data_IF_505253914428
#
_entry.id   IF_505253914428
#
_cell.length_a   1.000
_cell.length_b   1.000
_cell.length_c   1.000
_cell.angle_alpha   90.00
_cell.angle_beta   90.00
_cell.angle_gamma   90.00
#
_symmetry.space_group_name_H-M   'P 1'
#
loop_
_entity.id
_entity.type
_entity.pdbx_description
1 polymer ?
#
# COMPACT_ATOMS: atom_id res chain seq x y z
N UNK A 1 50.77 32.55 64.57
CA UNK A 1 50.53 31.71 63.92
C UNK A 1 49.33 30.56 63.73
N UNK A 2 48.37 30.98 63.09
CA UNK A 2 47.26 30.27 63.00
C UNK A 2 47.25 30.05 61.21
N UNK A 3 47.22 28.87 61.03
CA UNK A 3 46.65 28.42 59.53
C UNK A 3 45.41 28.33 59.29
N UNK A 4 45.14 28.75 58.46
CA UNK A 4 43.48 28.82 57.59
C UNK A 4 43.25 27.96 56.77
N UNK A 5 42.57 26.32 57.01
CA UNK A 5 41.68 25.38 55.67
C UNK A 5 40.95 26.25 54.86
N UNK A 6 41.49 25.87 54.11
CA UNK A 6 39.77 26.54 53.06
C UNK A 6 39.25 25.20 52.51
N UNK A 7 38.06 24.63 52.78
CA UNK A 7 37.43 23.95 52.41
C UNK A 7 36.94 24.16 50.81
N UNK A 8 37.67 23.67 49.53
CA UNK A 8 36.45 23.46 48.35
C UNK A 8 35.41 22.61 48.57
N UNK A 9 34.12 23.05 48.51
CA UNK A 9 33.44 22.06 47.81
C UNK A 9 33.17 21.85 46.37
N UNK A 10 33.34 20.61 46.39
CA UNK A 10 33.14 20.18 44.33
C UNK A 10 31.87 19.82 44.82
N UNK A 11 30.65 20.35 43.54
CA UNK A 11 29.38 19.92 43.53
C UNK A 11 29.55 19.36 42.53
N UNK A 12 29.42 18.02 42.71
CA UNK A 12 28.80 16.69 41.66
C UNK A 12 27.27 17.27 41.00
N UNK A 13 27.63 17.25 39.78
CA UNK A 13 26.64 18.30 38.91
C UNK A 13 26.32 16.39 38.31
N UNK A 14 25.58 15.34 38.46
CA UNK A 14 24.58 14.41 38.19
C UNK A 14 23.68 14.43 36.69
N UNK A 15 24.47 14.68 35.77
CA UNK A 15 23.75 14.65 34.19
C UNK A 15 23.37 13.69 34.01
N UNK A 16 21.53 13.59 33.97
CA UNK A 16 21.08 12.33 34.09
C UNK A 16 20.62 12.44 32.07
N UNK A 17 21.43 11.87 31.52
CA UNK A 17 21.12 11.31 29.98
C UNK A 17 19.67 10.22 30.11
N UNK A 18 18.77 11.05 30.21
CA UNK A 18 17.03 10.47 29.93
C UNK A 18 17.65 9.69 28.18
N UNK A 19 17.69 8.58 28.15
CA UNK A 19 18.04 7.90 27.18
C UNK A 19 16.04 7.70 26.50
N UNK A 20 15.70 8.52 25.89
CA UNK A 20 14.56 8.50 25.38
C UNK A 20 14.47 6.74 24.33
N UNK A 21 13.88 5.90 24.83
CA UNK A 21 13.69 4.84 24.34
C UNK A 21 12.83 5.10 23.49
N UNK A 22 13.00 5.77 21.87
CA UNK A 22 11.96 5.35 20.83
C UNK A 22 11.59 4.25 20.35
N UNK A 23 10.63 3.98 21.09
CA UNK A 23 9.46 2.57 20.49
C UNK A 23 9.15 3.34 19.13
N UNK A 24 8.99 1.52 18.40
CA UNK A 24 8.54 1.88 16.73
C UNK A 24 7.73 2.16 17.10
N UNK A 25 6.92 2.90 16.59
CA UNK A 25 5.60 4.01 16.31
C UNK A 25 4.91 2.81 15.25
N UNK A 26 4.38 1.55 15.64
CA UNK A 26 3.94 0.50 14.16
C UNK A 26 2.77 1.38 13.90
N UNK A 27 2.89 1.83 12.49
CA UNK A 27 1.81 2.49 11.78
C UNK A 27 1.09 1.27 11.04
N UNK A 28 0.01 1.08 11.72
CA UNK A 28 -1.19 -0.06 11.64
C UNK A 28 -1.87 0.02 10.69
N UNK A 29 -1.07 -0.90 9.48
CA UNK A 29 -2.16 -0.98 8.29
C UNK A 29 -3.18 -2.51 8.39
N UNK A 30 -4.28 -2.93 7.98
CA UNK A 30 -4.82 -3.55 7.66
C UNK A 30 -4.18 -5.14 7.83
N UNK A 31 -2.55 -4.90 7.20
CA UNK A 31 -2.13 -6.15 7.04
C UNK A 31 -0.55 -6.01 8.35
N UNK A 32 -0.45 -4.72 8.66
CA UNK A 32 0.47 -4.25 9.91
C UNK A 32 -0.03 -5.18 11.22
N UNK A 33 -1.67 -5.30 11.12
CA UNK A 33 -2.21 -6.15 12.42
C UNK A 33 -2.06 -7.26 12.45
N UNK A 34 -1.26 -7.78 11.18
CA UNK A 34 -0.73 -9.28 11.83
C UNK A 34 0.73 -9.85 12.09
N UNK A 35 0.85 -10.72 12.79
CA UNK A 35 2.08 -11.16 12.96
C UNK A 35 2.53 -12.13 11.96
N UNK A 36 3.05 -11.36 11.95
CA UNK A 36 4.32 -12.05 10.00
C UNK A 36 5.09 -13.12 10.05
N UNK A 37 5.38 -12.88 11.49
CA UNK A 37 6.36 -14.25 12.16
C UNK A 37 5.71 -15.45 12.78
N UNK A 38 4.58 -15.37 12.72
CA UNK A 38 4.13 -16.90 13.12
C UNK A 38 2.74 -16.78 12.05
N UNK A 39 2.80 -18.71 11.83
CA UNK A 39 1.79 -18.89 10.80
C UNK A 39 0.72 -20.43 11.74
N UNK A 40 -0.05 -20.04 11.63
CA UNK A 40 -1.43 -20.83 12.06
C UNK A 40 -1.91 -21.46 11.08
N UNK A 41 -2.09 -22.91 11.40
CA UNK A 41 -3.09 -23.88 10.47
C UNK A 41 -4.28 -23.84 10.87
N UNK A 42 -5.39 -23.97 10.17
CA UNK A 42 -6.86 -24.29 10.33
C UNK A 42 -7.33 -24.95 9.89
N UNK A 43 -8.32 -26.18 10.58
CA UNK A 43 -8.88 -26.59 9.75
C UNK A 43 -10.38 -27.26 10.05
N UNK A 44 -11.10 -26.77 9.07
CA UNK A 44 -12.48 -26.54 9.46
C UNK A 44 -13.36 -26.21 8.18
N UNK A 45 -14.56 -25.81 8.17
CA UNK A 45 -15.75 -26.04 7.70
C UNK A 45 -16.22 -24.20 7.39
N UNK A 46 -16.32 -23.93 5.66
CA UNK A 46 -16.32 -22.87 5.72
C UNK A 46 -17.82 -22.70 5.61
N UNK A 47 -18.58 -21.33 6.26
CA UNK A 47 -19.21 -21.06 6.91
C UNK A 47 -19.86 -19.43 5.85
N UNK A 48 -18.72 -18.95 5.27
CA UNK A 48 -19.50 -17.88 4.15
C UNK A 48 -17.78 -17.48 3.40
N UNK A 49 -18.01 -17.05 2.26
CA UNK A 49 -16.99 -16.54 1.19
C UNK A 49 -17.95 -15.07 0.67
N UNK A 50 -16.75 -14.31 1.02
CA UNK A 50 -17.21 -13.02 0.74
C UNK A 50 -16.30 -12.37 -0.42
N UNK A 51 -16.69 -13.01 -1.87
CA UNK A 51 -15.70 -12.24 -2.65
C UNK A 51 -15.91 -10.84 -3.65
N UNK A 52 -15.99 -10.07 -2.78
CA UNK A 52 -15.96 -8.03 -2.89
C UNK A 52 -14.42 -7.77 -2.42
N UNK A 53 -14.62 -6.39 -3.27
CA UNK A 53 -13.20 -4.90 -2.52
C UNK A 53 -13.95 -4.66 -1.54
N UNK A 54 -12.62 -3.89 -1.04
CA UNK A 54 -11.35 -4.38 -1.27
C UNK A 54 -10.39 -5.36 -0.86
N UNK A 55 -10.81 -6.18 0.11
CA UNK A 55 -10.94 -7.40 0.32
C UNK A 55 -11.37 -8.40 0.20
N UNK A 56 -11.15 -9.52 -0.41
CA UNK A 56 -11.70 -11.20 -0.06
C UNK A 56 -11.84 -11.48 1.39
N UNK A 57 -12.78 -12.12 2.22
CA UNK A 57 -12.98 -12.40 3.17
C UNK A 57 -13.66 -13.82 3.49
N UNK A 58 -13.12 -14.74 4.11
CA UNK A 58 -12.90 -16.02 4.06
C UNK A 58 -13.32 -16.58 5.35
N UNK A 59 -14.49 -16.58 5.96
CA UNK A 59 -15.13 -17.74 7.34
C UNK A 59 -15.36 -18.76 7.33
N UNK A 60 -14.15 -19.60 8.46
CA UNK A 60 -14.09 -20.78 8.86
C UNK A 60 -14.33 -20.99 9.78
N UNK A 61 -15.32 -22.18 10.49
CA UNK A 61 -15.57 -22.89 11.39
C UNK A 61 -14.63 -23.53 12.03
N UNK A 62 -13.88 -23.62 13.06
CA UNK A 62 -13.06 -24.27 13.29
C UNK A 62 -13.57 -25.06 14.80
N UNK A 63 -13.00 -26.51 14.69
CA UNK A 63 -13.66 -27.12 15.53
C UNK A 63 -14.66 -28.03 15.60
N UNK A 64 -15.47 -28.90 16.45
CA UNK A 64 -16.03 -30.12 16.22
C UNK A 64 -17.63 -29.60 17.44
N UNK A 65 -17.38 -29.84 18.64
CA UNK A 65 -18.31 -29.94 19.33
C UNK A 65 -18.92 -28.13 19.68
N UNK A 66 -17.77 -27.44 19.96
CA UNK A 66 -17.84 -25.65 20.04
C UNK A 66 -17.04 -25.16 19.09
N UNK A 67 -17.84 -24.94 17.49
CA UNK A 67 -16.45 -24.23 16.53
C UNK A 67 -16.84 -23.22 16.59
N UNK A 68 -15.64 -22.38 16.77
CA UNK A 68 -15.04 -21.22 17.17
C UNK A 68 -14.99 -20.28 15.11
N UNK A 69 -15.95 -19.07 14.76
CA UNK A 69 -15.62 -18.38 13.54
C UNK A 69 -14.24 -18.17 14.06
N UNK A 70 -13.90 -17.94 13.15
CA UNK A 70 -12.50 -17.71 12.33
C UNK A 70 -12.67 -16.18 11.34
N UNK A 71 -12.41 -15.48 10.71
CA UNK A 71 -11.93 -14.26 9.90
C UNK A 71 -10.85 -14.14 9.04
N UNK A 72 -10.93 -15.02 7.84
CA UNK A 72 -9.37 -14.29 6.86
C UNK A 72 -9.29 -13.48 5.74
N UNK A 73 -8.46 -12.58 6.52
CA UNK A 73 -8.02 -11.67 5.07
C UNK A 73 -7.17 -11.72 3.94
N UNK A 74 -8.01 -11.82 2.49
CA UNK A 74 -7.52 -12.02 1.17
C UNK A 74 -6.71 -11.07 0.96
N UNK A 75 -6.24 -10.86 -0.56
CA UNK A 75 -6.01 -9.94 -1.23
C UNK A 75 -7.76 -9.22 -2.00
N UNK A 76 -7.24 -8.42 -2.50
CA UNK A 76 -8.67 -7.45 -3.69
C UNK A 76 -8.94 -8.79 -5.13
N UNK A 77 -10.29 -8.67 -4.95
CA UNK A 77 -10.87 -10.02 -6.15
C UNK A 77 -9.77 -9.41 -7.85
N UNK A 78 -8.95 -8.22 -7.70
CA UNK A 78 -8.59 -8.55 -9.16
C UNK A 78 -7.48 -9.25 -9.22
N UNK A 79 -6.89 -8.84 -7.81
CA UNK A 79 -5.28 -10.25 -7.54
C UNK A 79 -5.62 -11.79 -6.86
N UNK A 80 -6.92 -11.53 -6.63
CA UNK A 80 -7.02 -13.33 -6.38
C UNK A 80 -7.46 -13.63 -7.57
N UNK A 81 -8.25 -13.40 -8.81
CA UNK A 81 -8.38 -13.59 -9.87
C UNK A 81 -7.12 -14.30 -10.68
N UNK A 82 -6.53 -13.39 -10.42
CA UNK A 82 -4.89 -14.00 -11.34
C UNK A 82 -3.90 -15.02 -10.75
N UNK A 83 -4.72 -14.68 -9.40
CA UNK A 83 -3.98 -16.45 -8.37
C UNK A 83 -5.05 -17.43 -8.67
N UNK A 84 -5.57 -17.62 -9.71
CA UNK A 84 -7.09 -19.02 -9.83
C UNK A 84 -8.20 -18.57 -8.92
N UNK A 85 -8.50 -17.72 -8.21
CA UNK A 85 -9.56 -17.73 -7.35
C UNK A 85 -10.85 -17.14 -8.33
N UNK A 86 -12.43 -17.59 -7.69
CA UNK A 86 -13.60 -17.39 -8.15
C UNK A 86 -14.64 -16.86 -7.59
N UNK A 87 -15.38 -16.30 -7.40
CA UNK A 87 -16.55 -15.92 -6.98
C UNK A 87 -16.89 -17.56 -6.59
N UNK A 88 -16.62 -18.36 -7.48
CA UNK A 88 -17.52 -19.54 -6.78
C UNK A 88 -16.52 -20.87 -6.30
N UNK A 89 -15.15 -20.42 -6.00
CA UNK A 89 -14.13 -21.09 -5.75
C UNK A 89 -14.41 -22.30 -4.65
N UNK A 90 -15.22 -21.22 -3.28
CA UNK A 90 -15.71 -21.72 -1.90
C UNK A 90 -16.81 -21.67 -2.02
N UNK A 91 -17.82 -22.89 -1.22
CA UNK A 91 -18.93 -22.93 -0.91
C UNK A 91 -19.35 -23.15 0.86
N UNK A 92 -20.15 -22.61 1.26
CA UNK A 92 -20.65 -23.27 2.83
C UNK A 92 -20.42 -24.42 3.12
N UNK A 93 -19.89 -24.86 3.85
CA UNK A 93 -19.71 -26.50 4.57
C UNK A 93 -18.15 -26.89 3.77
N UNK A 94 -17.70 -26.62 2.66
CA UNK A 94 -16.55 -27.27 2.09
C UNK A 94 -15.48 -27.36 3.00
N UNK A 95 -15.06 -28.31 3.56
CA UNK A 95 -13.71 -28.84 4.72
C UNK A 95 -12.18 -28.30 3.58
N UNK A 96 -11.64 -27.13 4.67
CA UNK A 96 -10.30 -26.95 3.81
C UNK A 96 -9.19 -26.50 5.19
N UNK A 97 -8.29 -26.28 4.46
CA UNK A 97 -6.94 -26.71 5.39
C UNK A 97 -6.61 -24.80 4.90
N UNK A 98 -6.33 -23.83 6.29
CA UNK A 98 -5.85 -23.20 6.27
C UNK A 98 -4.24 -22.46 6.56
N UNK A 99 -3.65 -21.92 5.79
CA UNK A 99 -2.51 -21.49 6.55
C UNK A 99 -3.17 -19.81 6.58
N UNK A 100 -2.73 -19.07 7.83
CA UNK A 100 -2.56 -17.73 7.66
C UNK A 100 -1.66 -17.10 9.12
N UNK A 101 -1.77 -15.94 8.63
CA UNK A 101 -0.74 -15.18 9.76
C UNK A 101 -1.35 -14.82 10.78
N UNK A 102 -1.69 -14.65 11.96
CA UNK A 102 -2.46 -14.29 12.87
C UNK A 102 -2.72 -12.67 13.64
N UNK A 103 -3.68 -12.40 13.84
CA UNK A 103 -4.15 -11.18 14.53
C UNK A 103 -3.20 -10.86 15.50
N UNK A 104 -2.56 -10.00 15.82
CA UNK A 104 -1.22 -9.38 16.77
C UNK A 104 -2.05 -9.26 17.85
N UNK A 105 -3.54 -8.65 17.60
CA UNK A 105 -4.80 -9.22 19.22
C UNK A 105 -4.99 -10.66 19.18
N UNK A 106 -4.55 -11.21 19.63
CA UNK A 106 -4.31 -13.08 19.81
C UNK A 106 -5.78 -13.01 20.77
N UNK A 107 -6.25 -11.86 20.89
CA UNK A 107 -8.19 -12.51 21.28
C UNK A 107 -8.65 -12.10 20.09
N UNK A 108 -8.45 -11.95 18.86
CA UNK A 108 -9.43 -11.88 17.65
C UNK A 108 -9.22 -13.38 17.16
N UNK A 109 -9.80 -13.88 16.67
CA UNK A 109 -10.05 -15.10 15.35
C UNK A 109 -10.04 -14.63 14.14
N UNK A 110 -8.92 -13.95 13.79
CA UNK A 110 -8.60 -13.20 12.70
C UNK A 110 -7.50 -13.58 12.35
N UNK A 111 -7.00 -13.65 11.13
CA UNK A 111 -5.79 -14.17 10.21
C UNK A 111 -5.76 -13.51 8.74
N UNK A 112 -4.67 -13.26 8.24
CA UNK A 112 -4.44 -12.78 6.93
C UNK A 112 -3.98 -14.11 5.60
N UNK A 113 -4.65 -14.15 5.18
CA UNK A 113 -4.64 -15.50 4.38
C UNK A 113 -3.46 -15.47 3.70
N UNK A 114 -2.55 -16.87 3.89
CA UNK A 114 -1.50 -17.20 3.07
C UNK A 114 -1.69 -18.24 1.83
N UNK A 115 -2.36 -19.10 2.67
CA UNK A 115 -2.83 -20.36 1.31
C UNK A 115 -3.96 -21.24 1.76
N UNK A 116 -4.78 -21.77 0.88
CA UNK A 116 -6.39 -22.44 1.30
C UNK A 116 -5.71 -24.11 0.53
N UNK A 117 -5.73 -24.75 1.06
CA UNK A 117 -6.21 -26.41 0.73
C UNK A 117 -7.72 -26.90 0.31
N UNK A 118 -8.39 -26.78 -0.97
CA UNK A 118 -9.66 -27.00 -1.13
C UNK A 118 -9.88 -28.16 -1.05
N UNK A 119 -11.12 -28.57 -0.83
CA UNK A 119 -11.81 -30.20 -0.52
C UNK A 119 -10.95 -31.27 -1.39
N UNK A 120 -10.87 -30.62 -3.25
CA UNK A 120 -10.03 -31.29 -3.85
C UNK A 120 -8.67 -31.12 -3.86
N UNK A 121 -7.92 -31.33 -2.76
CA UNK A 121 -6.31 -30.82 -3.20
C UNK A 121 -5.76 -30.05 -3.50
N UNK A 122 -6.41 -28.88 -4.37
CA UNK A 122 -5.91 -27.76 -4.69
C UNK A 122 -5.39 -27.09 -3.62
N UNK A 123 -4.15 -26.70 -3.75
CA UNK A 123 -3.62 -25.55 -2.97
C UNK A 123 -3.61 -24.03 -3.80
N UNK A 124 -4.29 -23.24 -3.21
CA UNK A 124 -4.55 -21.84 -3.49
C UNK A 124 -3.90 -20.47 -2.44
N UNK A 125 -3.33 -19.46 -3.35
CA UNK A 125 -2.76 -18.50 -2.31
C UNK A 125 -3.28 -17.39 -2.99
N UNK A 126 -2.93 -16.47 -1.80
CA UNK A 126 -4.24 -15.06 -2.55
C UNK A 126 -3.37 -14.34 -3.43
N UNK A 127 -2.25 -14.40 -3.97
CA UNK A 127 -1.10 -13.99 -4.91
C UNK A 127 -0.23 -14.59 -5.44
N UNK A 128 -0.69 -15.34 -6.86
CA UNK A 128 0.56 -16.19 -7.40
C UNK A 128 1.68 -15.10 -7.47
N UNK A 129 2.30 -15.50 -7.11
CA UNK A 129 3.59 -15.03 -7.75
C UNK A 129 4.34 -15.45 -9.10
N UNK A 130 3.37 -15.50 -10.19
CA UNK A 130 3.60 -16.19 -11.84
C UNK A 130 5.42 -15.87 -12.18
N UNK A 131 5.73 -16.31 -13.10
CA UNK A 131 6.63 -15.80 -14.22
C UNK A 131 6.53 -14.58 -15.08
N UNK A 132 7.71 -13.50 -14.69
CA UNK A 132 7.19 -12.73 -15.29
C UNK A 132 7.49 -12.48 -17.08
N UNK A 133 6.06 -11.72 -17.66
CA UNK A 133 6.72 -11.70 -18.80
C UNK A 133 7.94 -11.78 -19.57
N UNK A 134 8.52 -12.30 -20.57
CA UNK A 134 9.55 -12.08 -21.05
C UNK A 134 9.19 -11.29 -22.34
N UNK A 135 8.28 -10.60 -22.46
CA UNK A 135 8.01 -9.52 -23.70
C UNK A 135 8.55 -8.13 -23.47
N UNK A 136 9.04 -8.08 -24.48
CA UNK A 136 9.48 -6.40 -24.42
C UNK A 136 8.23 -5.40 -25.02
N UNK A 137 8.19 -4.43 -24.73
CA UNK A 137 7.71 -3.29 -25.01
C UNK A 137 8.09 -2.09 -25.64
N UNK A 138 7.53 -1.95 -27.17
CA UNK A 138 8.11 -0.69 -27.98
C UNK A 138 8.03 1.03 -27.13
N UNK A 139 7.21 0.99 -26.54
CA UNK A 139 7.62 2.33 -25.46
C UNK A 139 6.65 1.95 -24.20
N UNK A 140 6.43 2.97 -23.47
CA UNK A 140 5.73 3.20 -22.14
C UNK A 140 4.47 2.94 -22.02
N UNK A 141 3.77 3.24 -23.55
CA UNK A 141 2.14 2.92 -23.47
C UNK A 141 2.22 0.83 -23.07
N UNK A 142 0.71 0.73 -22.96
CA UNK A 142 0.50 -0.89 -22.68
C UNK A 142 -0.21 -1.24 -21.23
N UNK A 143 -0.42 -2.45 -20.45
CA UNK A 143 -0.53 -2.53 -19.44
C UNK A 143 0.71 -3.22 -18.74
N UNK A 144 0.44 -2.73 -17.39
CA UNK A 144 2.04 -3.27 -16.65
C UNK A 144 1.26 -3.78 -15.06
N UNK A 145 2.02 -4.59 -15.13
CA UNK A 145 1.62 -5.56 -13.44
C UNK A 145 2.98 -5.11 -12.53
N UNK A 146 2.15 -4.17 -11.73
CA UNK A 146 2.80 -3.59 -10.12
C UNK A 146 2.89 -4.86 -9.26
N UNK A 147 2.59 -6.18 -9.61
CA UNK A 147 2.69 -6.85 -8.35
C UNK A 147 3.60 -7.47 -7.57
N UNK A 148 4.74 -7.66 -8.70
CA UNK A 148 6.48 -8.16 -8.63
C UNK A 148 7.60 -6.90 -8.26
N UNK A 149 6.60 -5.67 -8.31
CA UNK A 149 7.22 -4.24 -7.65
C UNK A 149 6.88 -4.06 -6.68
N UNK A 150 4.94 -4.42 -6.01
CA UNK A 150 5.08 -3.96 -4.68
C UNK A 150 5.99 -4.93 -3.21
N UNK A 151 6.77 -5.99 -4.05
CA UNK A 151 7.17 -6.74 -3.23
C UNK A 151 9.08 -6.47 -3.01
N UNK A 152 9.38 -5.46 -3.89
CA UNK A 152 10.49 -4.93 -4.37
C UNK A 152 10.79 -3.27 -4.29
N UNK A 153 9.41 -2.69 -4.29
CA UNK A 153 9.59 -1.04 -3.88
C UNK A 153 10.57 -1.04 -2.43
N UNK A 154 10.67 0.24 -2.93
CA UNK A 154 12.04 0.53 -2.17
C UNK A 154 11.56 1.99 -1.84
N UNK A 155 11.60 2.54 -0.34
CA UNK A 155 11.70 3.85 -0.05
C UNK A 155 12.88 4.75 1.26
N UNK A 156 13.18 5.32 0.33
CA UNK A 156 13.89 6.60 1.62
C UNK A 156 13.29 7.76 1.96
N UNK A 157 12.78 7.16 3.63
CA UNK A 157 11.71 8.63 4.31
C UNK A 157 12.58 9.22 5.21
N UNK A 158 12.44 10.24 5.16
CA UNK A 158 13.23 11.56 6.12
C UNK A 158 12.59 11.34 7.24
N UNK A 159 13.18 12.12 8.43
CA UNK A 159 12.70 12.15 9.34
C UNK A 159 11.40 12.75 9.14
N UNK A 160 10.46 13.07 9.76
CA UNK A 160 8.72 13.46 10.14
C UNK A 160 8.66 14.60 10.99
N UNK A 161 8.16 15.78 10.31
CA UNK A 161 7.85 16.90 11.18
C UNK A 161 7.20 16.67 12.34
N UNK A 162 6.89 17.61 13.31
CA UNK A 162 6.52 17.86 14.67
C UNK A 162 4.34 17.24 14.30
N UNK A 163 4.20 18.52 13.07
CA UNK A 163 2.61 17.65 12.36
C UNK A 163 2.48 16.49 11.99
N UNK A 164 3.55 16.16 11.36
CA UNK A 164 3.42 14.36 10.72
C UNK A 164 3.10 13.29 12.06
N UNK A 165 4.67 13.42 13.01
CA UNK A 165 4.62 13.03 14.04
C UNK A 165 3.07 12.72 14.92
N UNK A 166 2.77 14.17 15.61
CA UNK A 166 1.20 14.13 16.06
C UNK A 166 0.30 13.42 14.74
N UNK A 167 0.11 13.77 13.86
CA UNK A 167 -1.27 13.12 12.72
C UNK A 167 -0.98 11.46 12.92
N UNK A 168 0.88 11.00 12.85
CA UNK A 168 0.88 9.32 13.09
C UNK A 168 0.51 9.06 14.32
N UNK A 169 0.83 9.38 15.61
CA UNK A 169 0.14 9.09 16.43
C UNK A 169 -1.06 9.07 16.67
N UNK A 170 -1.58 9.92 16.32
CA UNK A 170 -3.30 10.17 16.13
C UNK A 170 -4.02 9.35 14.51
N UNK A 171 -2.89 8.49 14.43
CA UNK A 171 -3.88 7.81 13.18
C UNK A 171 -4.55 6.42 13.66
N UNK A 172 -6.26 6.10 13.19
CA UNK A 172 -6.49 5.30 13.24
C UNK A 172 -6.93 4.64 11.82
N UNK A 173 -6.80 3.19 11.91
CA UNK A 173 -7.21 2.42 10.96
C UNK A 173 -9.10 3.07 10.15
N UNK A 174 -9.78 3.57 11.21
CA UNK A 174 -11.13 3.79 10.41
C UNK A 174 -10.88 5.11 9.66
N UNK A 175 -9.65 5.44 9.40
CA UNK A 175 -9.72 6.78 8.65
C UNK A 175 -8.81 6.49 7.54
N UNK A 176 -8.53 5.32 7.36
CA UNK A 176 -7.97 4.96 6.28
C UNK A 176 -8.86 5.10 5.09
N UNK A 177 -8.82 6.07 3.67
CA UNK A 177 -9.78 6.35 2.78
C UNK A 177 -9.95 4.94 2.25
N UNK A 178 -9.14 3.63 2.22
CA UNK A 178 -9.51 2.86 1.26
C UNK A 178 -11.10 2.14 1.68
N UNK A 179 -11.23 2.43 3.32
CA UNK A 179 -12.53 1.79 3.95
C UNK A 179 -13.85 3.00 3.27
N UNK A 180 -13.75 3.78 2.66
CA UNK A 180 -14.77 5.14 2.41
C UNK A 180 -14.91 4.76 0.42
N UNK A 181 -14.18 3.84 0.27
CA UNK A 181 -14.11 3.57 -1.34
C UNK A 181 -13.25 4.02 -1.99
N UNK A 182 -12.27 5.24 -1.15
CA UNK A 182 -11.67 6.34 -2.16
C UNK A 182 -9.91 5.72 -2.09
N UNK A 183 -9.13 5.45 -3.50
CA UNK A 183 -7.91 5.43 -3.87
C UNK A 183 -6.56 5.91 -3.00
N UNK A 184 -5.83 5.46 -2.56
CA UNK A 184 -4.56 6.38 -1.99
C UNK A 184 -3.79 6.77 -3.11
N UNK A 185 -3.29 8.04 -3.06
CA UNK A 185 -3.16 9.18 -3.57
C UNK A 185 -1.82 8.57 -4.22
N UNK A 186 -1.35 9.63 -5.49
CA UNK A 186 0.39 9.54 -6.28
C UNK A 186 0.92 10.09 -5.12
N UNK A 187 2.36 9.79 -4.63
CA UNK A 187 2.41 8.22 -5.78
C UNK A 187 2.39 6.97 -4.94
N UNK A 188 2.05 7.00 -4.20
CA UNK A 188 1.38 5.58 -2.88
C UNK A 188 0.85 4.64 -4.18
N UNK A 189 -0.08 5.14 -5.13
CA UNK A 189 -0.64 4.07 -6.26
C UNK A 189 0.13 3.55 -7.16
N UNK A 190 1.17 4.30 -7.75
CA UNK A 190 1.89 3.18 -8.64
C UNK A 190 3.14 2.08 -7.79
N UNK A 191 2.92 1.97 -6.33
CA UNK A 191 3.48 1.50 -5.16
C UNK A 191 2.75 -0.22 -4.82
N UNK A 192 1.38 0.42 -5.70
CA UNK A 192 0.52 -0.91 -5.26
C UNK A 192 0.88 -2.45 -6.02
N UNK A 193 -0.26 -3.33 -6.15
CA UNK A 193 -0.06 -4.50 -6.63
C UNK A 193 -1.12 -4.92 -7.83
N UNK A 194 -1.37 -3.69 -8.47
CA UNK A 194 -2.29 -4.00 -9.36
C UNK A 194 -1.70 -3.94 -11.08
N UNK A 195 -2.34 -4.11 -11.70
CA UNK A 195 -2.22 -3.56 -13.61
C UNK A 195 -2.80 -2.14 -13.32
N UNK A 196 -1.99 -1.46 -14.24
CA UNK A 196 -2.02 -0.24 -14.63
C UNK A 196 -2.12 0.12 -16.09
N UNK A 197 -2.34 0.99 -16.78
CA UNK A 197 -2.62 0.78 -17.89
C UNK A 197 -2.19 2.53 -18.58
N UNK A 198 -0.88 2.32 -19.63
CA UNK A 198 -0.08 3.49 -19.87
C UNK A 198 -1.04 4.10 -21.84
N UNK A 199 -1.82 5.14 -21.57
CA UNK A 199 -1.91 5.21 -23.28
C UNK A 199 -1.27 6.32 -23.40
N UNK A 200 -0.72 6.96 -24.21
CA UNK A 200 0.21 8.14 -25.22
C UNK A 200 -0.93 8.60 -26.13
N UNK A 201 -1.88 9.51 -25.58
CA UNK A 201 -2.97 10.15 -26.57
C UNK A 201 -2.41 11.80 -27.10
N UNK A 202 -1.80 12.01 -28.01
CA UNK A 202 -0.93 12.85 -28.47
C UNK A 202 -0.83 14.52 -27.33
N UNK A 203 -1.50 15.43 -27.04
CA UNK A 203 -0.63 16.15 -25.59
C UNK A 203 -1.06 16.16 -24.80
N UNK A 204 -1.33 14.70 -24.20
CA UNK A 204 -1.25 14.17 -23.43
C UNK A 204 -1.46 12.61 -23.02
N UNK A 205 -1.24 11.82 -21.39
CA UNK A 205 -1.12 10.60 -21.35
C UNK A 205 -1.90 10.38 -20.69
N UNK A 206 -2.99 9.14 -20.59
CA UNK A 206 -3.76 8.78 -19.59
C UNK A 206 -3.11 7.50 -19.16
N UNK A 207 -2.94 7.46 -17.76
CA UNK A 207 -2.95 6.58 -16.83
C UNK A 207 -4.08 5.92 -16.21
N UNK A 208 -4.55 4.55 -16.13
CA UNK A 208 -5.79 3.73 -15.85
C UNK A 208 -5.10 2.62 -14.71
N UNK A 209 -5.37 2.74 -13.48
CA UNK A 209 -5.22 1.39 -12.71
C UNK A 209 -6.37 0.77 -12.03
N UNK A 210 -6.51 -0.80 -11.73
CA UNK A 210 -7.64 -1.15 -11.34
C UNK A 210 -7.87 -0.67 -10.25
N UNK A 211 -7.10 -0.64 -9.78
CA UNK A 211 -7.30 0.15 -7.86
C UNK A 211 -7.95 1.14 -7.90
N UNK A 212 -9.55 1.05 -7.35
CA UNK A 212 -10.51 1.97 -7.20
C UNK A 212 -10.81 2.63 -8.86
N UNK A 213 -10.66 1.93 -9.90
CA UNK A 213 -10.95 2.06 -11.46
C UNK A 213 -9.77 4.38 -11.37
N UNK A 214 -9.10 4.38 -10.95
CA UNK A 214 -7.84 5.21 -10.53
C UNK A 214 -7.99 5.57 -11.96
N UNK A 215 -8.21 7.20 -12.69
CA UNK A 215 -7.62 7.88 -14.09
C UNK A 215 -7.20 8.68 -13.82
N UNK A 216 -6.16 8.69 -14.47
CA UNK A 216 -4.97 10.04 -14.04
C UNK A 216 -4.59 10.52 -15.71
N UNK A 217 -4.74 11.93 -15.50
CA UNK A 217 -4.30 12.73 -16.88
C UNK A 217 -3.28 13.16 -16.50
N UNK A 218 -2.11 12.88 -17.59
CA UNK A 218 -0.48 13.89 -17.25
C UNK A 218 -0.87 14.64 -18.80
N UNK A 219 -0.66 16.31 -18.67
CA UNK A 219 -0.75 17.21 -19.56
C UNK A 219 0.75 16.92 -19.95
N UNK A 220 0.83 17.24 -21.53
CA UNK A 220 2.28 16.75 -22.36
C UNK A 220 2.57 18.34 -23.06
N UNK A 221 1.63 18.97 -22.99
CA UNK A 221 1.36 20.27 -23.85
C UNK A 221 2.21 21.43 -23.42
N UNK A 222 3.15 21.22 -22.56
CA UNK A 222 3.91 22.55 -21.97
C UNK A 222 3.68 23.29 -21.49
N UNK A 223 1.56 23.33 -20.73
CA UNK A 223 1.13 24.26 -19.78
C UNK A 223 1.92 24.17 -18.51
N UNK A 224 1.88 25.01 -17.67
CA UNK A 224 2.15 25.17 -15.74
C UNK A 224 0.72 24.64 -15.22
N UNK A 225 0.64 24.18 -13.82
CA UNK A 225 0.16 23.94 -13.25
C UNK A 225 -0.59 25.29 -13.03
N UNK A 226 -2.60 25.08 -13.01
CA UNK A 226 -2.98 26.23 -12.40
C UNK A 226 -2.85 26.57 -11.21
N UNK A 227 -2.90 28.18 -11.19
CA UNK A 227 -2.71 28.84 -9.62
C UNK A 227 -4.22 28.72 -8.98
N UNK A 228 -5.18 28.69 -9.23
CA UNK A 228 -6.42 28.23 -8.53
C UNK A 228 -6.89 27.02 -9.24
N UNK A 229 -6.55 26.35 -9.17
CA UNK A 229 -6.56 24.90 -10.06
C UNK A 229 -7.61 23.84 -8.64
N UNK A 230 -8.74 22.83 -9.08
CA UNK A 230 -9.43 22.45 -8.31
C UNK A 230 -8.43 21.39 -7.67
N UNK A 231 -8.41 21.20 -6.56
CA UNK A 231 -7.56 19.71 -5.55
C UNK A 231 -7.88 18.57 -5.75
N UNK A 232 -7.02 17.52 -6.07
CA UNK A 232 -7.64 15.99 -6.09
C UNK A 232 -6.99 15.51 -5.06
N UNK A 233 -7.09 13.85 -5.12
CA UNK A 233 -6.39 13.54 -4.79
C UNK A 233 -5.38 12.66 -5.28
N UNK A 234 -5.46 12.49 -6.52
CA UNK A 234 -4.58 12.61 -7.66
C UNK A 234 -3.60 13.32 -8.07
N UNK A 235 -3.95 15.03 -7.80
CA UNK A 235 -3.01 16.25 -8.03
C UNK A 235 -3.74 16.24 -9.45
N UNK A 236 -2.57 17.42 -10.04
CA UNK A 236 -3.15 18.01 -11.33
C UNK A 236 -0.99 17.83 -11.75
N UNK A 237 -1.28 16.42 -12.79
CA UNK A 237 -0.23 16.62 -13.62
C UNK A 237 0.25 16.76 -15.20
N UNK A 238 1.39 17.52 -14.85
CA UNK A 238 2.01 17.91 -16.31
C UNK A 238 3.04 17.34 -16.31
N UNK A 239 3.82 16.95 -17.55
CA UNK A 239 4.45 16.28 -18.09
C UNK A 239 5.65 16.54 -19.09
N UNK A 240 6.86 16.22 -19.11
CA UNK A 240 7.73 16.02 -20.30
C UNK A 240 8.83 14.60 -20.48
N UNK A 241 9.38 14.92 -21.72
CA UNK A 241 10.02 14.30 -22.20
C UNK A 241 11.70 14.53 -21.66
N UNK A 242 12.25 13.51 -20.90
CA UNK A 242 13.80 13.65 -21.55
C UNK A 242 14.44 12.70 -21.32
N UNK A 243 14.76 12.58 -23.47
CA UNK A 243 15.57 11.82 -23.56
C UNK A 243 14.33 10.87 -23.68
N UNK A 244 14.33 9.49 -23.57
CA UNK A 244 13.96 8.21 -23.39
C UNK A 244 12.48 8.39 -22.13
N UNK A 245 12.72 9.06 -21.00
CA UNK A 245 12.44 9.37 -19.75
C UNK A 245 11.30 10.20 -19.53
N UNK A 246 10.19 9.87 -19.41
CA UNK A 246 9.22 10.64 -19.22
C UNK A 246 8.88 11.10 -17.79
N UNK A 247 9.36 12.29 -17.31
CA UNK A 247 9.42 13.13 -16.41
C UNK A 247 7.73 13.54 -15.83
N UNK A 248 7.47 13.30 -14.86
CA UNK A 248 5.60 14.10 -14.21
C UNK A 248 5.90 14.85 -13.54
N UNK A 249 5.93 15.81 -13.03
CA UNK A 249 4.96 16.45 -12.24
C UNK A 249 3.73 16.78 -11.56
N UNK A 250 3.49 17.00 -10.34
CA UNK A 250 2.34 17.21 -9.99
C UNK A 250 2.35 17.83 -8.87
N UNK A 251 1.33 18.28 -8.79
CA UNK A 251 0.89 19.26 -7.13
C UNK A 251 -0.78 19.37 -7.17
N UNK A 252 -1.58 20.59 -6.39
CA UNK A 252 -2.75 20.35 -6.34
C UNK A 252 -3.27 19.07 -5.75
N UNK A 253 -2.86 18.89 -4.65
CA UNK A 253 -3.06 17.76 -3.94
C UNK A 253 -4.64 17.91 -3.10
N UNK A 254 -5.42 17.30 -2.18
CA UNK A 254 -5.79 17.61 -0.87
C UNK A 254 -5.06 16.58 -0.22
N UNK A 255 -5.48 17.12 0.75
CA UNK A 255 -4.99 16.16 2.58
C UNK A 255 -5.08 15.21 2.46
N UNK A 256 -4.72 14.37 3.11
CA UNK A 256 -4.36 13.05 3.25
C UNK A 256 -4.15 12.34 4.23
N UNK A 257 -5.24 11.32 5.39
CA UNK A 257 -4.45 10.63 6.54
C UNK A 257 -3.27 9.30 6.13
N UNK A 258 -3.07 9.04 4.75
CA UNK A 258 -2.78 8.01 4.16
C UNK A 258 -1.77 8.97 2.69
N UNK A 259 -0.76 9.58 3.06
CA UNK A 259 -0.51 10.23 2.05
C UNK A 259 0.76 10.05 0.91
N UNK A 260 1.67 9.96 1.70
CA UNK A 260 2.38 9.90 1.21
C UNK A 260 3.50 8.00 0.92
N UNK A 261 2.76 7.43 1.97
CA UNK A 261 2.97 5.90 2.16
C UNK A 261 2.01 5.73 3.45
N UNK A 262 1.44 4.43 3.39
CA UNK A 262 0.97 3.80 4.61
C UNK A 262 1.23 4.59 6.03
N UNK A 263 0.45 5.47 6.87
CA UNK A 263 0.85 5.96 7.99
C UNK A 263 1.71 7.15 7.90
N UNK A 264 1.92 7.84 6.72
CA UNK A 264 2.54 9.05 6.55
C UNK A 264 1.13 10.28 6.34
N UNK A 265 0.57 11.20 6.67
CA UNK A 265 -0.14 11.31 6.17
C UNK A 265 0.80 12.64 5.30
N UNK A 266 -0.32 13.57 4.27
CA UNK A 266 0.18 14.60 3.16
C UNK A 266 -0.67 15.64 3.53
N UNK A 267 -0.08 16.75 3.19
CA UNK A 267 -0.81 17.90 3.26
C UNK A 267 -0.76 18.58 1.58
N UNK A 268 -1.74 19.11 1.56
CA UNK A 268 -2.40 20.31 0.14
C UNK A 268 -0.88 20.61 -0.59
N UNK A 269 0.19 21.14 -0.17
CA UNK A 269 1.07 21.63 -0.19
C UNK A 269 2.11 20.35 -0.65
N UNK A 270 1.74 19.21 -0.73
CA UNK A 270 2.30 17.98 -1.41
C UNK A 270 2.89 18.51 -2.77
N UNK A 271 4.69 17.91 -3.00
CA UNK A 271 4.78 18.14 -4.06
C UNK A 271 5.56 17.27 -5.01
N UNK A 272 5.19 16.09 -6.27
CA UNK A 272 5.36 14.85 -6.37
C UNK A 272 6.41 15.20 -8.33
N UNK A 273 7.53 14.29 -8.05
CA UNK A 273 8.05 14.17 -9.61
C UNK A 273 8.02 12.97 -9.53
N UNK A 274 7.88 12.22 -10.67
CA UNK A 274 8.23 10.91 -10.86
C UNK A 274 8.66 10.92 -12.32
N UNK A 275 9.77 9.71 -12.37
CA UNK A 275 10.20 9.52 -13.69
C UNK A 275 9.77 8.06 -14.43
N UNK A 276 9.44 7.84 -15.61
CA UNK A 276 9.44 6.54 -15.76
C UNK A 276 10.20 6.18 -16.97
N UNK A 277 10.57 5.36 -16.85
CA UNK A 277 12.16 4.51 -18.33
C UNK A 277 11.78 3.20 -18.40
N UNK A 278 11.60 2.54 -19.23
CA UNK A 278 12.05 1.62 -19.42
C UNK A 278 13.46 0.56 -19.14
N UNK A 279 13.53 -0.36 -18.85
CA UNK A 279 14.59 -1.26 -18.72
C UNK A 279 14.82 -1.31 -19.71
N UNK A 280 16.55 -2.04 -19.74
CA UNK A 280 17.17 -2.47 -20.46
C UNK A 280 16.66 -3.52 -21.71
N UNK A 281 16.22 -4.26 -20.95
CA UNK A 281 15.57 -4.79 -21.61
C UNK A 281 13.90 -4.82 -22.01
N UNK A 282 13.50 -3.99 -21.83
CA UNK A 282 12.55 -3.51 -22.05
C UNK A 282 10.92 -4.49 -21.59
N UNK A 283 11.44 -5.36 -20.52
CA UNK A 283 10.71 -5.86 -20.02
C UNK A 283 9.64 -5.68 -18.81
N UNK A 284 10.19 -4.66 -18.34
CA UNK A 284 9.85 -3.52 -17.47
C UNK A 284 9.97 -1.60 -17.91
N UNK A 285 9.08 -1.35 -16.45
CA UNK A 285 8.48 0.24 -16.70
C UNK A 285 9.18 0.32 -15.02
N UNK A 286 10.27 0.83 -15.47
CA UNK A 286 11.25 1.58 -14.23
C UNK A 286 10.65 2.82 -13.04
N UNK A 287 10.05 3.15 -12.04
CA UNK A 287 9.50 4.25 -11.86
C UNK A 287 10.20 4.27 -10.37
N UNK A 288 11.03 5.61 -10.68
CA UNK A 288 11.36 6.66 -9.22
C UNK A 288 10.26 7.30 -9.41
N UNK A 289 10.84 7.77 -7.83
CA UNK A 289 9.63 8.90 -7.26
C UNK A 289 10.31 9.77 -6.04
N UNK A 290 10.11 11.48 -6.61
CA UNK A 290 10.34 12.23 -4.91
C UNK A 290 9.18 13.28 -4.83
N UNK A 291 9.28 12.94 -3.40
CA UNK A 291 8.04 13.91 -2.84
C UNK A 291 8.62 14.87 -2.16
N UNK A 292 8.15 16.01 -1.96
CA UNK A 292 8.42 17.16 -1.30
C UNK A 292 6.87 17.73 -0.64
N UNK A 293 7.28 17.29 1.16
CA UNK A 293 5.82 17.97 1.64
C UNK A 293 6.51 18.47 2.82
N UNK A 294 6.56 19.76 2.86
CA UNK A 294 7.47 19.97 3.99
C UNK A 294 6.58 20.55 5.46
N UNK A 295 5.43 20.32 5.18
CA UNK A 295 4.17 20.10 6.53
C UNK A 295 4.05 18.95 7.27
N UNK A 296 4.90 18.04 6.09
CA UNK A 296 4.56 16.36 7.05
C UNK A 296 5.87 15.88 7.28
N UNK A 297 7.36 16.03 6.05
CA UNK A 297 8.20 15.60 5.96
C UNK A 297 9.45 16.73 5.88
N UNK A 298 10.72 16.47 7.00
CA UNK A 298 11.56 17.23 6.74
C UNK A 298 12.85 17.55 5.89
N UNK A 299 12.85 16.48 4.67
CA UNK A 299 13.37 16.70 3.77
C UNK A 299 12.60 16.06 2.50
N UNK A 300 13.06 16.06 1.43
CA UNK A 300 12.04 15.03 0.57
C UNK A 300 12.42 13.55 0.76
N UNK A 301 11.17 12.88 0.32
CA UNK A 301 11.06 11.07 0.46
C UNK A 301 11.16 10.92 -1.04
N UNK A 302 12.10 9.67 -1.36
CA UNK A 302 12.19 9.21 -2.57
C UNK A 302 12.23 7.75 -2.16
N UNK A 303 11.59 7.52 -3.53
CA UNK A 303 10.88 5.92 -3.77
C UNK A 303 11.23 5.52 -5.44
N UNK A 304 11.15 3.74 -5.47
CA UNK A 304 11.17 3.17 -6.52
C UNK A 304 10.57 1.99 -6.57
N UNK A 305 9.64 1.65 -7.89
CA UNK A 305 8.98 0.21 -7.90
C UNK A 305 9.45 0.26 -9.47
N UNK A 306 9.23 -0.81 -9.61
CA UNK A 306 9.36 -1.53 -10.93
C UNK A 306 7.55 -2.42 -11.47
N UNK A 307 7.38 -1.91 -12.73
CA UNK A 307 6.19 -2.39 -13.22
C UNK A 307 6.82 -3.58 -13.90
N UNK A 308 6.37 -5.02 -14.23
CA UNK A 308 6.43 -6.01 -15.45
C UNK A 308 4.97 -6.02 -16.37
N UNK A 309 5.89 -5.57 -17.75
CA UNK A 309 5.07 -5.85 -19.01
C UNK A 309 4.40 -6.49 -18.79
N UNK A 310 3.19 -6.49 -19.39
CA UNK A 310 2.10 -7.40 -19.51
C UNK A 310 0.94 -7.16 -20.67
N UNK A 311 1.33 -7.38 -21.57
CA UNK A 311 0.85 -7.24 -22.84
C UNK A 311 -0.79 -8.11 -23.42
N UNK A 312 -0.69 -9.12 -22.65
CA UNK A 312 -1.79 -9.70 -22.66
C UNK A 312 -2.96 -9.42 -21.25
N UNK A 313 -2.41 -8.55 -20.43
CA UNK A 313 -3.61 -7.69 -19.25
C UNK A 313 -4.58 -7.31 -19.69
N UNK A 314 -5.80 -7.57 -18.70
CA UNK A 314 -7.06 -7.09 -18.55
C UNK A 314 -6.90 -6.28 -17.53
N UNK A 315 -6.98 -5.02 -17.32
CA UNK A 315 -7.65 -4.58 -16.08
C UNK A 315 -8.99 -4.86 -15.73
N UNK A 316 -8.92 -5.64 -14.39
CA UNK A 316 -10.52 -6.17 -14.36
C UNK A 316 -11.07 -4.98 -13.32
N UNK A 317 -12.31 -5.23 -13.30
CA UNK A 317 -13.15 -4.41 -12.15
C UNK A 317 -12.69 -4.49 -10.58
N UNK A 318 -12.98 -3.02 -10.21
CA UNK A 318 -12.58 -2.87 -8.88
C UNK A 318 -13.87 -2.28 -7.97
N UNK A 319 -15.10 -3.21 -8.13
CA UNK A 319 -16.01 -2.44 -7.50
C UNK A 319 -16.29 -2.88 -5.62
N UNK A 320 -15.89 -1.45 -5.50
CA UNK A 320 -15.76 -1.43 -4.23
C UNK A 320 -16.76 -1.31 -3.12
N UNK A 321 -17.24 -2.23 -1.70
CA UNK A 321 -17.98 -2.39 -1.07
C UNK A 321 -17.63 -1.51 -0.02
N UNK A 322 -18.31 -0.48 0.46
CA UNK A 322 -18.04 0.21 1.24
C UNK A 322 -18.39 -0.27 2.96
N UNK A 323 -19.58 -1.21 2.77
CA UNK A 323 -19.69 -2.50 4.06
C UNK A 323 -18.90 -2.89 4.49
N UNK A 324 -18.42 -3.59 2.85
CA UNK A 324 -16.99 -4.52 3.01
C UNK A 324 -15.85 -3.79 3.87
N UNK A 325 -15.52 -2.66 3.49
CA UNK A 325 -14.29 -2.39 3.47
C UNK A 325 -14.38 -1.52 5.13
N UNK A 326 -15.70 -1.87 5.57
CA UNK A 326 -15.46 -1.33 6.74
C UNK A 326 -15.42 -2.56 8.13
N UNK A 327 -15.77 -3.39 7.09
CA UNK A 327 -15.67 -4.57 8.43
C UNK A 327 -14.03 -4.55 8.86
N UNK A 328 -13.34 -4.53 8.93
CA UNK A 328 -12.17 -4.43 9.81
C UNK A 328 -12.23 -3.39 10.64
N UNK A 329 -13.38 -2.06 10.98
CA UNK A 329 -12.96 -0.89 11.51
C UNK A 329 -14.36 -1.10 12.83
N UNK A 330 -15.32 -2.58 12.38
CA UNK A 330 -16.13 -2.32 13.64
C UNK A 330 -15.53 -2.75 14.68
N UNK A 331 -14.50 -3.57 15.11
CA UNK A 331 -14.03 -4.44 16.10
C UNK A 331 -13.08 -3.52 16.95
#
# INVERSE_FOLDING_TARGET
MRVGFLRTLIADAAVLLAVQSTAPAFAHHSQASFDRNSVLTLRGNISRYEWQNPHVYIYLNVGTDEPVEWQLEGDPTPVMTRSGWRPDTLAPGDAVIVRAHPDMNRGRNHGLLMSLTTPGGVVLTPRATGKASSASATDISGVWDGLRGFATRRFVVPGLTAKAAAAQAAYDESKNPVKDCRAYPTPSLVTLPFLNQIEIRGDRILMRSEFFKVERTIYMDGRGHPANGERTNQGHSIGHWSGDVLVVDTTLFTDSPVGTRPGIASGAGKHVVERFALSKDRTQLLIDFTVEDPEYLTAPMTGSVAWDFAPDGELLSFDCNPENARVYALD
#
